data_IF_880443144057
#
_entry.id   IF_880443144057
#
_cell.length_a   1.000
_cell.length_b   1.000
_cell.length_c   1.000
_cell.angle_alpha   90.00
_cell.angle_beta   90.00
_cell.angle_gamma   90.00
#
_symmetry.space_group_name_H-M   'P 1'
#
loop_
_entity.id
_entity.type
_entity.pdbx_description
1 polymer ?
#
# COMPACT_ATOMS: atom_id res chain seq x y z
N UNK A 1 -4.95 22.59 0.96
CA UNK A 1 -5.13 21.91 0.80
C UNK A 1 -5.75 20.81 1.65
N UNK A 2 -7.24 19.88 1.42
CA UNK A 2 -7.81 18.72 2.35
C UNK A 2 -6.69 17.64 2.85
N UNK A 3 -6.68 17.40 3.79
CA UNK A 3 -5.93 16.09 4.17
C UNK A 3 -6.41 14.84 4.20
N UNK A 4 -6.76 14.35 2.93
CA UNK A 4 -6.62 13.27 2.27
C UNK A 4 -5.54 11.95 2.34
N UNK A 5 -5.43 10.95 3.32
CA UNK A 5 -4.33 10.33 3.55
C UNK A 5 -4.87 9.19 2.78
N UNK A 6 -5.80 8.30 2.36
CA UNK A 6 -6.28 7.60 2.41
C UNK A 6 -7.60 7.43 0.71
N UNK A 7 -7.36 6.49 -0.03
CA UNK A 7 -8.37 6.17 -1.10
C UNK A 7 -8.25 5.30 -1.04
N UNK A 8 -9.48 4.51 -2.12
CA UNK A 8 -9.68 3.28 -2.57
C UNK A 8 -9.16 3.14 -3.98
N UNK A 9 -8.92 1.64 -4.11
CA UNK A 9 -8.20 1.58 -5.53
C UNK A 9 -9.10 0.15 -6.57
N UNK A 10 -9.44 0.65 -7.72
CA UNK A 10 -10.27 -0.31 -8.90
C UNK A 10 -11.30 0.67 -9.14
N UNK A 11 -12.01 -0.54 -9.80
CA UNK A 11 -13.24 -0.08 -10.69
C UNK A 11 -14.35 0.18 -9.95
N UNK A 12 -14.78 -0.18 -8.66
CA UNK A 12 -15.75 -0.53 -7.88
C UNK A 12 -15.93 -0.14 -6.37
N UNK A 13 -16.52 0.74 -6.08
CA UNK A 13 -16.97 1.08 -4.67
C UNK A 13 -18.20 -0.22 -4.31
N UNK A 14 -18.66 0.01 -2.54
CA UNK A 14 -19.74 -1.21 -2.78
C UNK A 14 -21.11 -0.87 -3.26
N UNK A 15 -21.13 0.41 -3.71
CA UNK A 15 -22.81 0.94 -4.26
C UNK A 15 -22.49 1.52 -5.74
N UNK A 16 -21.69 2.30 -6.04
CA UNK A 16 -20.86 2.73 -6.88
C UNK A 16 -19.99 2.76 -7.94
N UNK A 17 -19.37 3.01 -9.13
CA UNK A 17 -18.42 3.08 -10.06
C UNK A 17 -17.09 4.13 -9.26
N UNK A 18 -15.63 3.38 -9.32
CA UNK A 18 -14.99 4.29 -8.95
C UNK A 18 -13.92 4.49 -9.91
N UNK A 19 -13.11 5.35 -9.76
CA UNK A 19 -11.97 6.22 -11.08
C UNK A 19 -11.27 4.95 -11.69
N UNK A 20 -11.13 4.06 -11.26
CA UNK A 20 -10.35 2.71 -11.85
C UNK A 20 -9.11 2.89 -11.60
N UNK A 21 -8.35 1.87 -11.60
CA UNK A 21 -6.45 1.37 -11.26
C UNK A 21 -5.66 2.94 -12.08
N UNK A 22 -6.25 2.48 -13.17
CA UNK A 22 -5.01 3.04 -14.48
C UNK A 22 -5.53 4.88 -13.69
N UNK A 23 -6.46 5.53 -13.33
CA UNK A 23 -6.94 6.80 -13.19
C UNK A 23 -5.90 7.34 -11.49
N UNK A 24 -6.13 5.81 -11.02
CA UNK A 24 -5.52 6.11 -9.40
C UNK A 24 -3.88 6.39 -9.51
N UNK A 25 -3.41 5.54 -10.42
CA UNK A 25 -2.42 5.39 -10.67
C UNK A 25 -1.47 6.83 -11.54
N UNK A 26 -2.49 7.32 -12.47
CA UNK A 26 -1.80 8.37 -13.02
C UNK A 26 -2.15 9.89 -12.15
N UNK A 27 -2.60 10.23 -11.20
CA UNK A 27 -3.30 10.94 -9.76
C UNK A 27 -1.72 10.34 -9.17
N UNK A 28 -1.46 9.17 -8.34
CA UNK A 28 -0.62 9.25 -7.90
C UNK A 28 0.99 9.83 -8.08
N UNK A 29 1.12 9.35 -9.72
CA UNK A 29 1.95 9.88 -10.01
C UNK A 29 2.44 11.59 -10.36
N UNK A 30 1.02 12.18 -10.54
CA UNK A 30 1.13 13.84 -9.95
C UNK A 30 1.61 14.09 -9.53
N UNK A 31 1.22 13.17 -7.98
CA UNK A 31 1.53 13.54 -6.94
C UNK A 31 2.79 13.60 -6.57
N UNK A 32 3.46 12.79 -6.81
CA UNK A 32 5.13 12.45 -6.79
C UNK A 32 4.73 11.26 -5.62
N UNK A 33 4.17 10.51 -5.66
CA UNK A 33 3.81 9.50 -4.06
C UNK A 33 4.58 7.89 -5.02
N UNK A 34 5.37 7.13 -3.81
CA UNK A 34 6.04 6.62 -4.68
C UNK A 34 5.71 5.51 -3.10
N UNK A 35 5.56 4.08 -3.64
CA UNK A 35 5.63 2.73 -2.73
C UNK A 35 6.54 2.92 -1.55
N UNK A 36 6.37 3.02 -0.94
CA UNK A 36 7.38 2.76 0.65
C UNK A 36 7.62 1.26 0.71
N UNK A 37 9.21 1.12 0.79
CA UNK A 37 9.77 -0.05 0.73
C UNK A 37 9.22 -0.49 2.19
N UNK A 38 8.37 -1.72 2.65
CA UNK A 38 8.09 -2.18 3.70
C UNK A 38 9.24 -3.24 3.72
N UNK A 39 9.63 -3.88 4.77
CA UNK A 39 10.16 -5.32 5.20
C UNK A 39 8.88 -6.22 5.31
N UNK A 40 8.95 -6.85 4.47
CA UNK A 40 7.66 -7.94 4.46
C UNK A 40 7.55 -9.36 5.28
N UNK A 41 7.09 -8.88 6.72
CA UNK A 41 7.58 -9.69 8.16
C UNK A 41 6.40 -11.01 7.66
N UNK A 42 5.69 -10.91 6.55
CA UNK A 42 5.14 -12.69 6.60
C UNK A 42 5.75 -13.39 5.19
N UNK A 43 6.65 -12.82 4.46
CA UNK A 43 7.77 -13.29 3.32
C UNK A 43 8.79 -13.39 3.97
N UNK A 44 8.69 -13.21 5.05
CA UNK A 44 10.81 -13.75 5.83
C UNK A 44 10.16 -15.21 6.63
N UNK A 45 9.11 -16.02 6.75
CA UNK A 45 8.52 -16.79 7.52
C UNK A 45 8.75 -18.31 6.61
N UNK A 46 8.95 -17.86 5.49
CA UNK A 46 9.28 -19.36 4.19
C UNK A 46 10.48 -19.44 4.06
N UNK A 47 11.33 -18.76 4.55
CA UNK A 47 12.91 -19.36 4.33
C UNK A 47 13.74 -18.30 5.15
N UNK A 48 14.68 -18.62 6.10
CA UNK A 48 16.03 -18.37 6.32
C UNK A 48 15.24 -17.29 7.60
N UNK A 49 16.23 -17.91 8.88
CA UNK A 49 16.89 -17.58 10.03
C UNK A 49 16.32 -16.77 11.21
N UNK A 50 16.13 -18.06 12.07
CA UNK A 50 16.50 -17.81 13.56
C UNK A 50 16.43 -16.70 13.93
N UNK A 51 15.47 -15.36 14.12
CA UNK A 51 15.22 -14.62 15.07
C UNK A 51 16.21 -15.12 16.95
N UNK A 52 16.87 -14.86 17.06
CA UNK A 52 17.59 -14.73 18.38
C UNK A 52 16.72 -13.56 19.17
N UNK A 53 16.56 -14.14 20.44
CA UNK A 53 16.08 -13.45 21.57
C UNK A 53 16.29 -12.04 21.72
N UNK A 54 15.70 -11.28 22.85
CA UNK A 54 15.40 -10.20 23.24
C UNK A 54 15.62 -8.88 23.08
N UNK A 55 15.01 -8.00 24.34
CA UNK A 55 14.76 -8.08 25.51
C UNK A 55 13.68 -6.84 26.22
N UNK A 56 12.96 -7.12 26.83
CA UNK A 56 12.30 -6.67 28.05
C UNK A 56 11.51 -5.22 27.89
#
# INVERSE_FOLDING_TARGET
MAGANSIFTGDKLLTAANAGDDADAAMLAKLGLRPMTSEEPMRAGCGGTRQVEAAE
#
